data_IF_530282151996
#
_entry.id   IF_530282151996
#
_cell.length_a   1.000
_cell.length_b   1.000
_cell.length_c   1.000
_cell.angle_alpha   90.00
_cell.angle_beta   90.00
_cell.angle_gamma   90.00
#
_symmetry.space_group_name_H-M   'P 1'
#
loop_
_entity.id
_entity.type
_entity.pdbx_description
1 polymer ?
#
# COMPACT_ATOMS: atom_id res chain seq x y z
N UNK A 1 -2.88 -18.78 16.08
CA UNK A 1 -2.57 -17.38 15.71
C UNK A 1 -2.79 -17.16 14.17
N UNK A 2 -3.36 -15.93 13.93
CA UNK A 2 -3.46 -15.52 12.19
C UNK A 2 -2.36 -14.94 12.02
N UNK A 3 -1.79 -15.41 10.69
CA UNK A 3 -0.57 -14.66 9.74
C UNK A 3 -0.47 -13.86 9.89
N UNK A 4 0.49 -12.97 10.26
CA UNK A 4 0.85 -11.85 10.14
C UNK A 4 0.99 -11.44 8.54
N UNK A 5 0.32 -10.73 7.66
CA UNK A 5 0.35 -10.29 6.79
C UNK A 5 1.16 -8.74 6.54
N UNK A 6 1.81 -8.46 5.29
CA UNK A 6 2.15 -6.95 5.03
C UNK A 6 1.99 -7.06 3.40
N UNK A 7 2.00 -6.04 2.64
CA UNK A 7 1.68 -5.54 1.47
C UNK A 7 3.61 -4.99 1.77
N UNK A 8 4.32 -5.85 0.44
CA UNK A 8 5.61 -5.39 -0.17
C UNK A 8 5.72 -4.84 -1.29
N UNK A 9 4.50 -5.13 -2.09
CA UNK A 9 4.50 -4.47 -3.74
C UNK A 9 3.04 -3.61 -3.44
N UNK A 10 3.32 -2.44 -3.60
CA UNK A 10 1.80 -2.08 -3.66
C UNK A 10 1.92 -0.48 -4.26
N UNK A 11 1.18 -0.21 -5.66
CA UNK A 11 1.18 0.74 -6.45
C UNK A 11 0.31 1.86 -5.36
N UNK A 12 0.44 2.82 -5.61
CA UNK A 12 -0.02 4.32 -5.33
C UNK A 12 -0.41 4.90 -6.81
N UNK A 13 -1.05 6.32 -6.32
CA UNK A 13 -1.51 7.26 -7.29
C UNK A 13 -0.20 8.00 -8.00
N UNK A 14 0.91 7.54 -7.60
CA UNK A 14 2.12 7.89 -8.10
C UNK A 14 2.52 7.34 -9.46
N UNK A 15 1.97 5.79 -9.37
CA UNK A 15 2.38 5.34 -10.62
C UNK A 15 1.17 5.72 -11.71
N UNK A 16 1.60 6.78 -12.29
CA UNK A 16 0.42 7.49 -13.16
C UNK A 16 -0.14 6.98 -14.35
N UNK A 17 0.12 5.70 -15.08
CA UNK A 17 -0.35 4.70 -15.76
C UNK A 17 -1.14 3.91 -15.03
N UNK A 18 -1.29 3.20 -14.01
CA UNK A 18 -2.36 2.40 -12.99
C UNK A 18 -2.21 2.35 -11.87
N UNK A 19 -1.81 3.17 -11.39
CA UNK A 19 -1.89 3.43 -9.55
C UNK A 19 -3.47 4.20 -9.43
N UNK A 20 -3.88 3.82 -8.76
CA UNK A 20 -5.23 4.03 -8.01
C UNK A 20 -5.82 4.09 -6.42
N UNK A 21 -4.43 3.79 -6.02
CA UNK A 21 -4.49 4.51 -4.01
C UNK A 21 -4.00 5.23 -3.68
N UNK A 22 -4.76 5.93 -3.65
CA UNK A 22 -4.53 7.14 -2.88
C UNK A 22 -3.57 6.88 -1.36
N UNK A 23 -2.65 8.06 -0.88
CA UNK A 23 -1.96 7.90 0.41
C UNK A 23 -3.06 7.68 1.50
N UNK A 24 -3.87 8.43 1.77
CA UNK A 24 -4.63 8.53 2.91
C UNK A 24 -5.44 7.76 3.27
N UNK A 25 -6.65 7.52 1.91
CA UNK A 25 -7.11 6.01 2.32
C UNK A 25 -6.78 4.70 2.85
N UNK A 26 -5.31 4.33 1.67
CA UNK A 26 -4.53 3.57 2.12
C UNK A 26 -3.82 3.69 3.12
N UNK A 27 -3.11 4.57 4.10
CA UNK A 27 -3.26 4.68 5.26
C UNK A 27 -4.26 3.87 6.50
N UNK A 28 -5.42 4.55 5.96
CA UNK A 28 -6.43 4.06 6.53
C UNK A 28 -6.89 2.73 7.09
N UNK A 29 -6.95 1.82 5.56
CA UNK A 29 -7.32 0.69 5.17
C UNK A 29 -5.79 0.08 5.87
N UNK A 30 -4.74 -0.10 5.75
CA UNK A 30 -3.74 -0.97 6.14
C UNK A 30 -4.23 -0.68 7.48
N UNK A 31 -4.24 0.22 8.29
CA UNK A 31 -4.91 0.43 10.31
C UNK A 31 -5.97 -0.72 10.34
N UNK A 32 -6.60 -0.89 9.72
CA UNK A 32 -8.12 -1.29 9.50
C UNK A 32 -8.10 -2.89 9.21
N UNK A 33 -7.07 -3.72 9.07
CA UNK A 33 -6.71 -4.83 9.06
C UNK A 33 -5.46 -4.80 9.48
N UNK A 34 -5.21 -4.23 10.67
CA UNK A 34 -3.92 -4.56 11.87
C UNK A 34 -2.59 -4.88 10.92
N UNK A 35 -2.52 -4.52 10.00
CA UNK A 35 -1.30 -4.80 9.19
C UNK A 35 -0.62 -3.56 9.33
N UNK A 36 0.95 -4.09 10.23
CA UNK A 36 2.35 -2.89 10.89
C UNK A 36 2.54 -2.18 9.86
N UNK A 37 2.80 -2.61 8.64
CA UNK A 37 3.37 -2.10 7.49
C UNK A 37 2.88 -2.29 6.39
N UNK A 38 3.35 -1.54 5.54
CA UNK A 38 3.11 -1.35 3.85
C UNK A 38 4.68 -0.66 3.04
N UNK A 39 5.03 -1.47 1.85
CA UNK A 39 6.03 -0.84 1.14
C UNK A 39 4.94 -0.12 -0.06
N UNK A 40 5.82 1.10 -0.33
CA UNK A 40 5.18 1.84 -1.73
C UNK A 40 6.08 1.38 -2.83
N UNK A 41 5.87 0.78 -3.99
CA UNK A 41 6.88 0.47 -5.08
C UNK A 41 6.41 0.95 -6.51
N UNK A 42 6.32 1.72 -6.84
CA UNK A 42 5.51 2.57 -7.08
C UNK A 42 6.14 2.74 -9.30
N UNK A 43 6.11 2.61 -9.90
CA UNK A 43 6.06 2.32 -11.05
C UNK A 43 7.31 3.34 -11.63
N UNK A 44 8.58 2.89 -11.74
CA UNK A 44 9.71 4.02 -12.48
C UNK A 44 9.82 5.54 -11.35
N UNK A 45 9.30 5.16 -10.01
CA UNK A 45 9.04 6.44 -9.31
C UNK A 45 9.82 5.93 -7.99
N UNK A 46 9.36 6.68 -6.55
CA UNK A 46 9.39 6.06 -5.46
C UNK A 46 9.12 4.87 -5.24
#
# INVERSE_FOLDING_TARGET
MASSFVHLHLHTQFSLLDGANQIEPLVRQIKAFDQPAVAMTDHGNM
#
